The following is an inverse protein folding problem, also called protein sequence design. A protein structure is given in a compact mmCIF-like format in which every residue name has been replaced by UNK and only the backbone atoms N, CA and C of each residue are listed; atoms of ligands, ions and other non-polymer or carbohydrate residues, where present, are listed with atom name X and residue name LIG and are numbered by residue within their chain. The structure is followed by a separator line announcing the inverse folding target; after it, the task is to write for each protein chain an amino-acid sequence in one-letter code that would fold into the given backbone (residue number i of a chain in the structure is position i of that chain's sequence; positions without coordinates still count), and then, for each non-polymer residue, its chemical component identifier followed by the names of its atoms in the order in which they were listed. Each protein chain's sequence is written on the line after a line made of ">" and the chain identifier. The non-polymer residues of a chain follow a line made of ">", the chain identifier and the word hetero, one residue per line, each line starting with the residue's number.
data_IF_721057317334
#
_entry.id   IF_721057317334
#
_cell.length_a   1.000
_cell.length_b   1.000
_cell.length_c   1.000
_cell.angle_alpha   90.00
_cell.angle_beta   90.00
_cell.angle_gamma   90.00
#
_symmetry.space_group_name_H-M   'P 1'
#
loop_
_entity.id
_entity.type
_entity.pdbx_description
1 polymer ?
#
# COMPACT_ATOMS: atom_id res chain seq x y z
N UNK A 1 -18.42 24.46 11.93
CA UNK A 1 -17.79 23.07 12.53
C UNK A 1 -16.59 23.10 11.91
N UNK A 2 -15.33 23.10 12.33
CA UNK A 2 -14.02 22.87 10.95
C UNK A 2 -14.09 21.32 11.66
N UNK A 3 -14.04 21.54 10.15
CA UNK A 3 -13.97 19.35 9.98
C UNK A 3 -12.40 18.97 10.65
N UNK A 4 -12.54 17.99 11.20
CA UNK A 4 -11.50 16.79 12.51
C UNK A 4 -10.52 17.00 11.32
N UNK A 5 -10.75 16.56 10.03
CA UNK A 5 -9.96 15.72 8.74
C UNK A 5 -9.24 17.13 7.86
N UNK A 6 -9.49 18.18 8.13
CA UNK A 6 -9.14 19.88 7.88
C UNK A 6 -7.33 19.88 8.96
N UNK A 7 -7.94 19.63 10.16
CA UNK A 7 -6.88 20.08 11.15
C UNK A 7 -5.69 19.05 11.13
N UNK A 8 -5.50 17.80 10.81
CA UNK A 8 -4.59 16.97 10.59
C UNK A 8 -4.05 17.21 9.43
N UNK A 9 -4.85 17.71 8.06
CA UNK A 9 -4.40 17.77 7.22
C UNK A 9 -2.70 18.58 7.28
N UNK A 10 -1.67 18.13 6.74
CA UNK A 10 -0.49 18.88 6.66
C UNK A 10 -0.14 19.33 5.27
N UNK A 11 -0.61 20.30 5.00
CA UNK A 11 -0.53 21.14 3.75
C UNK A 11 1.07 21.66 3.40
N UNK A 12 1.87 22.04 4.42
CA UNK A 12 3.47 22.25 3.54
C UNK A 12 4.21 21.97 3.82
N UNK A 13 4.53 20.70 3.77
CA UNK A 13 5.32 19.33 3.78
C UNK A 13 5.79 19.23 2.21
N UNK A 14 7.28 19.28 2.63
CA UNK A 14 7.72 19.39 0.79
C UNK A 14 7.54 18.00 0.12
N UNK A 15 7.48 17.82 -1.32
CA UNK A 15 6.97 16.27 -1.39
C UNK A 15 8.14 15.58 -1.43
N UNK A 16 9.45 15.49 -1.44
CA UNK A 16 10.93 14.82 -1.22
C UNK A 16 10.41 13.85 -0.03
N UNK A 17 9.59 14.76 1.30
CA UNK A 17 9.45 13.98 2.71
C UNK A 17 8.51 13.51 2.77
N UNK A 18 7.49 13.91 1.78
CA UNK A 18 5.99 13.37 1.50
C UNK A 18 6.34 12.00 1.65
N UNK A 19 7.02 11.73 0.57
CA UNK A 19 7.39 10.27 -0.39
C UNK A 19 8.32 9.36 0.61
N UNK A 20 9.24 10.30 1.06
CA UNK A 20 10.52 9.68 2.56
C UNK A 20 9.32 8.98 3.54
N UNK A 21 8.74 9.85 3.63
CA UNK A 21 7.60 8.86 5.04
C UNK A 21 6.35 8.32 4.32
N UNK A 22 5.76 8.64 3.40
CA UNK A 22 4.99 7.62 2.65
C UNK A 22 6.03 5.77 2.78
N UNK A 23 7.16 6.20 2.12
CA UNK A 23 7.99 4.85 1.46
C UNK A 23 8.57 4.25 2.97
N UNK A 24 8.94 4.71 4.13
CA UNK A 24 9.00 4.63 5.51
C UNK A 24 8.01 3.65 6.00
N UNK A 25 6.39 4.02 5.84
CA UNK A 25 5.56 3.43 6.40
C UNK A 25 5.23 1.88 5.55
N UNK A 26 5.00 2.55 4.32
CA UNK A 26 4.93 0.62 2.80
C UNK A 26 5.79 0.16 3.33
N UNK A 27 7.04 0.37 3.40
CA UNK A 27 8.24 -0.64 4.02
C UNK A 27 8.77 -1.71 4.71
N UNK A 28 7.98 -0.72 6.18
CA UNK A 28 8.11 -1.26 7.62
C UNK A 28 6.61 -1.98 7.58
N UNK A 29 5.89 -2.05 6.45
CA UNK A 29 4.26 -3.29 6.83
C UNK A 29 4.65 -4.48 5.74
N UNK A 30 4.76 -5.64 6.05
CA UNK A 30 5.26 -6.43 5.11
C UNK A 30 3.67 -6.66 4.46
N UNK A 31 3.11 -7.00 5.07
CA UNK A 31 1.22 -7.56 4.62
C UNK A 31 0.56 -6.56 4.70
N UNK A 32 -0.13 -6.00 3.45
CA UNK A 32 -1.35 -5.12 3.53
C UNK A 32 -2.44 -5.81 3.33
N UNK A 33 -3.72 -4.70 3.23
CA UNK A 33 -5.06 -5.69 2.95
C UNK A 33 -5.23 -4.83 1.41
N UNK A 34 -5.48 -6.09 0.41
CA UNK A 34 -5.91 -5.49 -1.13
C UNK A 34 -7.53 -6.13 -1.49
N UNK A 35 -7.26 -4.57 -1.47
CA UNK A 35 -9.33 -4.55 -2.02
C UNK A 35 -9.83 -4.54 -3.85
N UNK A 36 -10.48 -5.40 -3.95
CA UNK A 36 -10.90 -5.35 -4.95
C UNK A 36 -12.25 -5.29 -5.27
N UNK A 37 -12.98 -5.28 -6.53
CA UNK A 37 -14.51 -5.15 -6.84
C UNK A 37 -14.98 -6.16 -7.52
N UNK A 38 -16.00 -7.14 -7.03
CA UNK A 38 -15.99 -8.52 -7.37
C UNK A 38 -17.09 -8.30 -8.44
N UNK A 39 -17.56 -9.17 -9.21
CA UNK A 39 -18.72 -8.58 -10.45
C UNK A 39 -20.34 -8.76 -9.30
N UNK A 40 -20.27 -9.05 -8.24
CA UNK A 40 -21.54 -8.32 -7.74
C UNK A 40 -21.73 -7.37 -7.85
N UNK A 41 -20.59 -6.26 -7.65
CA UNK A 41 -20.94 -4.66 -6.91
C UNK A 41 -19.86 -4.79 -5.80
N UNK A 42 -19.74 -5.80 -5.04
CA UNK A 42 -19.36 -5.85 -3.26
C UNK A 42 -18.07 -5.38 -3.66
N UNK A 43 -17.10 -4.76 -2.33
CA UNK A 43 -15.66 -4.78 -2.21
C UNK A 43 -15.27 -5.99 -1.22
N UNK A 44 -14.21 -6.44 -1.61
CA UNK A 44 -13.36 -7.45 -0.91
C UNK A 44 -12.16 -7.14 -0.33
N UNK A 45 -11.86 -7.44 0.78
CA UNK A 45 -10.42 -7.08 1.05
C UNK A 45 -9.29 -8.56 1.01
N UNK A 46 -8.15 -8.61 1.14
CA UNK A 46 -7.45 -10.15 1.56
C UNK A 46 -5.73 -9.35 1.40
N UNK A 47 -5.30 -9.89 2.80
CA UNK A 47 -4.16 -10.00 2.46
C UNK A 47 -3.16 -10.17 1.86
N UNK A 48 -2.61 -9.32 1.33
CA UNK A 48 -1.69 -9.57 0.67
C UNK A 48 0.08 -9.16 1.00
N UNK A 49 0.94 -9.90 0.90
CA UNK A 49 2.01 -9.60 0.85
C UNK A 49 3.00 -8.52 -0.19
N UNK A 50 3.20 -7.05 0.10
CA UNK A 50 4.27 -6.47 -0.71
C UNK A 50 5.47 -7.06 -0.97
N UNK A 51 5.52 -6.82 -2.54
CA UNK A 51 7.04 -6.99 -2.30
C UNK A 51 7.69 -5.51 -2.15
N UNK A 52 9.50 -6.04 -2.68
CA UNK A 52 10.07 -4.43 -2.43
C UNK A 52 10.02 -3.48 -3.20
N UNK A 53 9.69 -2.28 -2.86
CA UNK A 53 9.85 -1.58 -4.34
C UNK A 53 11.34 -1.46 -4.80
N UNK A 54 11.37 -1.39 -5.62
CA UNK A 54 12.57 -1.11 -6.38
C UNK A 54 12.70 0.45 -6.72
N UNK A 55 11.45 1.13 -6.95
CA UNK A 55 11.71 2.45 -7.05
C UNK A 55 10.28 2.71 -7.15
N UNK A 56 9.86 4.42 -6.64
CA UNK A 56 8.52 4.89 -6.66
C UNK A 56 7.54 4.32 -5.61
N UNK A 57 6.70 5.22 -5.48
CA UNK A 57 5.19 5.10 -4.73
C UNK A 57 4.41 3.63 -5.57
N UNK A 58 4.92 3.17 -6.39
CA UNK A 58 3.84 1.79 -7.69
C UNK A 58 4.25 0.28 -6.48
N UNK A 59 3.04 -0.24 -6.46
CA UNK A 59 3.34 -1.69 -5.88
C UNK A 59 3.05 -2.86 -6.55
N UNK A 60 4.15 -3.99 -6.17
CA UNK A 60 3.92 -5.20 -6.87
C UNK A 60 3.59 -6.35 -5.87
N UNK A 61 2.87 -7.12 -6.06
CA UNK A 61 2.43 -8.68 -5.19
C UNK A 61 2.89 -9.30 -6.54
N UNK A 62 3.05 -10.52 -5.81
CA UNK A 62 2.94 -12.16 -6.50
C UNK A 62 1.66 -13.32 -6.16
N UNK A 63 1.52 -13.43 -6.99
CA UNK A 63 -0.23 -14.92 -6.85
C UNK A 63 -0.07 -15.75 -8.15
N UNK A 64 -1.05 -16.55 -7.54
CA UNK A 64 -1.11 -17.41 -8.59
C UNK A 64 -2.11 -17.33 -9.59
N UNK A 65 -2.16 -17.94 -10.94
CA UNK A 65 -2.41 -17.43 -11.94
C UNK A 65 -4.13 -17.72 -11.60
N UNK A 66 -4.51 -19.23 -11.05
CA UNK A 66 -5.60 -19.63 -10.61
C UNK A 66 -6.36 -19.19 -9.48
N UNK A 67 -6.44 -18.14 -9.19
CA UNK A 67 -7.11 -17.16 -8.35
C UNK A 67 -8.25 -16.47 -8.51
N UNK A 68 -9.45 -16.19 -8.22
CA UNK A 68 -10.51 -15.25 -8.34
C UNK A 68 -10.37 -13.67 -8.35
N UNK A 69 -8.68 -13.54 -7.69
CA UNK A 69 -9.12 -11.94 -7.44
C UNK A 69 -8.50 -12.02 -8.98
N UNK A 70 -7.91 -12.14 -10.29
CA UNK A 70 -7.31 -12.16 -11.13
C UNK A 70 -8.73 -11.82 -11.86
N UNK A 71 -9.77 -12.53 -12.49
CA UNK A 71 -10.81 -12.37 -12.74
C UNK A 71 -11.74 -10.99 -12.14
N UNK A 72 -11.35 -10.74 -10.99
CA UNK A 72 -12.00 -8.99 -10.08
C UNK A 72 -11.33 -7.94 -11.22
N UNK A 73 -10.01 -8.29 -11.23
CA UNK A 73 -8.92 -7.05 -11.46
C UNK A 73 -9.20 -7.10 -12.90
N UNK A 74 -9.66 -8.20 -13.87
CA UNK A 74 -9.64 -8.31 -15.22
C UNK A 74 -11.22 -7.78 -16.03
N UNK A 75 -11.80 -7.13 -14.47
CA UNK A 75 -13.42 -6.60 -15.06
C UNK A 75 -13.33 -5.06 -14.22
N UNK A 76 -12.29 -4.93 -13.11
CA UNK A 76 -12.51 -3.73 -12.49
C UNK A 76 -11.03 -3.42 -11.89
N UNK A 77 -10.38 -2.24 -12.53
CA UNK A 77 -8.53 -2.91 -12.28
C UNK A 77 -8.86 -1.51 -10.72
N UNK A 78 -9.73 -1.02 -10.52
CA UNK A 78 -9.98 -0.01 -9.40
C UNK A 78 -9.73 -1.00 -7.92
N UNK A 79 -8.03 -0.80 -7.58
CA UNK A 79 -7.88 -1.42 -6.38
C UNK A 79 -8.02 -0.41 -5.20
N UNK A 80 -8.01 -0.84 -3.67
CA UNK A 80 -7.11 0.19 -2.75
C UNK A 80 -6.37 -0.65 -1.87
N UNK A 81 -5.27 -0.25 -1.90
CA UNK A 81 -4.47 -1.22 -0.81
C UNK A 81 -3.90 -0.27 0.44
N UNK A 82 -4.29 -0.99 1.11
CA UNK A 82 -4.52 -0.80 3.11
C UNK A 82 -3.69 -0.96 3.88
N UNK A 83 -2.85 -0.72 4.52
CA UNK A 83 -2.12 -0.56 5.60
C UNK A 83 -2.28 0.10 6.63
N UNK A 84 -1.75 -0.42 8.20
CA UNK A 84 -2.03 -0.23 9.63
C UNK A 84 -0.69 -0.61 10.31
N UNK A 85 -0.46 -0.37 10.43
CA UNK A 85 0.51 -0.35 11.91
C UNK A 85 0.09 -0.26 13.05
N UNK A 86 -0.69 -1.48 13.90
CA UNK A 86 -1.29 -1.22 15.47
C UNK A 86 -0.02 -0.61 16.26
N UNK A 87 1.25 -0.98 16.61
CA UNK A 87 1.45 -0.03 17.77
C UNK A 87 1.75 1.69 17.43
N UNK A 88 2.02 2.17 16.20
CA UNK A 88 1.74 3.16 16.31
C UNK A 88 0.92 4.34 15.67
N UNK A 89 -0.48 3.37 15.32
CA UNK A 89 -2.19 3.48 14.53
C UNK A 89 -1.35 4.44 13.32
N UNK A 90 0.13 4.28 13.02
CA UNK A 90 -0.23 4.99 11.50
C UNK A 90 -0.69 4.28 10.22
N UNK A 91 -1.33 4.69 8.94
CA UNK A 91 -2.01 3.73 8.60
C UNK A 91 -1.53 4.95 7.34
N UNK A 92 -1.60 3.95 6.13
CA UNK A 92 -1.88 4.01 4.50
C UNK A 92 -3.03 3.53 3.55
N UNK A 93 -3.49 4.38 2.97
CA UNK A 93 -4.41 3.93 2.15
C UNK A 93 -4.08 4.34 0.35
N UNK A 94 -3.49 3.88 -0.37
CA UNK A 94 -3.19 3.65 -1.71
C UNK A 94 -4.51 3.56 -2.30
N UNK A 95 -5.23 4.81 -3.03
CA UNK A 95 -5.89 4.09 -4.44
C UNK A 95 -5.39 4.23 -5.86
N UNK A 96 -5.27 2.80 -6.71
CA UNK A 96 -4.55 2.86 -7.89
C UNK A 96 -5.55 2.40 -8.82
N UNK A 97 -4.78 1.35 -9.93
CA UNK A 97 -5.39 0.72 -11.39
C UNK A 97 -4.56 -0.59 -11.10
N UNK A 98 -4.64 -1.70 -11.00
CA UNK A 98 -3.98 -2.68 -11.35
C UNK A 98 -3.78 -3.56 -12.41
N UNK A 99 -2.84 -3.87 -12.86
CA UNK A 99 -2.26 -4.66 -14.04
C UNK A 99 -2.03 -5.94 -13.94
N UNK A 100 -2.50 -7.12 -14.59
CA UNK A 100 -1.84 -8.22 -14.62
C UNK A 100 -1.00 -8.27 -15.13
N UNK A 101 0.48 -9.09 -14.54
CA UNK A 101 1.63 -9.05 -15.40
C UNK A 101 2.37 -10.93 -15.30
N UNK A 102 2.56 -11.14 -16.54
CA UNK A 102 2.77 -12.02 -16.85
C UNK A 102 4.44 -12.35 -17.72
N UNK A 103 4.74 -11.17 -17.61
CA UNK A 103 6.23 -10.73 -18.01
C UNK A 103 6.92 -11.85 -17.23
N UNK A 104 8.11 -12.73 -18.29
CA UNK A 104 8.98 -13.36 -17.62
C UNK A 104 10.26 -12.83 -16.95
N UNK A 105 10.73 -11.09 -17.75
CA UNK A 105 11.55 -10.67 -17.40
C UNK A 105 11.53 -9.99 -15.78
N UNK A 106 10.39 -9.53 -15.81
CA UNK A 106 9.91 -8.65 -14.60
C UNK A 106 9.72 -9.70 -13.43
N UNK A 107 9.26 -11.00 -13.72
CA UNK A 107 9.37 -12.04 -12.73
C UNK A 107 10.89 -12.27 -12.32
N UNK A 108 11.60 -12.64 -13.22
CA UNK A 108 12.86 -12.91 -12.45
C UNK A 108 13.42 -11.95 -11.92
N UNK A 109 13.11 -10.54 -12.21
CA UNK A 109 14.13 -9.41 -11.43
C UNK A 109 12.96 -9.13 -10.41
N UNK A 110 11.68 -9.61 -9.76
CA UNK A 110 11.13 -9.29 -8.61
C UNK A 110 11.56 -10.40 -7.95
N UNK A 111 11.89 -11.36 -8.46
CA UNK A 111 11.73 -13.27 -7.36
C UNK A 111 12.70 -13.31 -6.42
N UNK A 112 11.68 -13.82 -5.32
CA UNK A 112 12.41 -14.14 -4.30
C UNK A 112 12.50 -15.84 -4.21
N UNK A 113 13.46 -16.51 -3.48
CA UNK A 113 13.57 -17.45 -3.38
C UNK A 113 12.30 -18.25 -2.36
N UNK A 114 12.29 -17.26 -0.92
CA UNK A 114 10.83 -17.64 -0.35
C UNK A 114 9.19 -17.69 -0.64
N UNK A 115 9.39 -17.29 -2.60
CA UNK A 115 8.24 -17.77 -3.41
C UNK A 115 7.67 -19.18 -3.40
N UNK A 116 8.78 -19.61 -3.21
CA UNK A 116 8.46 -21.20 -3.34
C UNK A 116 7.52 -21.98 -2.33
N UNK A 117 7.53 -21.54 -1.13
CA UNK A 117 6.86 -22.03 -0.06
C UNK A 117 5.66 -22.24 -0.53
N UNK A 118 4.84 -20.94 -1.15
CA UNK A 118 3.76 -20.34 -1.73
C UNK A 118 3.53 -21.36 -2.92
N UNK A 119 4.10 -21.96 -3.34
CA UNK A 119 4.23 -22.75 -5.25
C UNK A 119 4.53 -23.78 -4.85
N UNK A 120 3.79 -25.03 -4.18
CA UNK A 120 4.26 -26.34 -3.94
C UNK A 120 4.19 -26.73 -5.05
N UNK A 121 5.68 -28.15 -4.99
CA UNK A 121 6.12 -28.75 -6.48
C UNK A 121 4.72 -29.64 -6.98
N UNK A 122 4.62 -29.35 -7.85
CA UNK A 122 3.73 -30.69 -8.72
C UNK A 122 3.83 -31.26 -9.79
N UNK A 123 5.59 -31.18 -9.79
CA UNK A 123 6.37 -31.72 -11.10
C UNK A 123 6.00 -31.18 -12.13
N UNK A 124 7.14 -31.21 -12.39
CA UNK A 124 7.58 -30.28 -14.04
C UNK A 124 7.88 -28.80 -14.12
N UNK A 125 7.05 -28.20 -15.08
CA UNK A 125 7.26 -26.82 -15.03
C UNK A 125 6.56 -26.29 -13.42
N UNK A 126 5.58 -26.70 -13.05
CA UNK A 126 5.21 -26.32 -11.80
C UNK A 126 5.49 -26.26 -10.54
N UNK A 127 7.19 -26.03 -10.01
CA UNK A 127 7.67 -26.66 -9.03
C UNK A 127 8.14 -25.65 -8.30
N UNK A 128 7.62 -24.47 -8.16
CA UNK A 128 7.47 -23.19 -7.42
C UNK A 128 8.72 -22.17 -7.84
N UNK A 129 9.80 -22.71 -9.24
CA UNK A 129 10.85 -22.10 -9.14
C UNK A 129 10.91 -20.56 -9.90
N UNK A 130 11.56 -19.83 -10.25
CA UNK A 130 11.13 -18.46 -11.06
C UNK A 130 10.58 -18.98 -12.18
N UNK A 131 10.86 -20.01 -13.09
CA UNK A 131 10.21 -20.44 -14.13
C UNK A 131 8.89 -21.20 -14.15
N UNK A 132 8.17 -21.00 -12.63
CA UNK A 132 6.89 -21.52 -12.70
C UNK A 132 5.96 -21.35 -13.70
N UNK A 133 4.93 -21.83 -14.62
CA UNK A 133 4.07 -20.86 -15.34
C UNK A 133 2.75 -20.41 -14.14
N UNK A 134 2.97 -20.85 -13.18
CA UNK A 134 1.83 -20.09 -11.84
C UNK A 134 2.11 -18.83 -11.60
N UNK A 135 2.94 -18.59 -11.71
CA UNK A 135 3.53 -17.57 -10.70
C UNK A 135 3.24 -15.83 -11.76
N UNK A 136 2.54 -15.21 -11.52
CA UNK A 136 1.51 -14.18 -12.00
C UNK A 136 1.87 -12.56 -10.72
N UNK A 137 2.50 -11.50 -11.56
CA UNK A 137 2.28 -10.84 -11.11
C UNK A 137 1.57 -9.42 -11.22
N UNK A 138 1.08 -8.68 -10.24
CA UNK A 138 0.15 -7.30 -9.78
C UNK A 138 1.25 -6.21 -9.95
N UNK A 139 0.71 -5.45 -10.75
CA UNK A 139 1.45 -3.94 -10.30
C UNK A 139 0.18 -3.00 -10.13
N UNK A 140 0.59 -2.58 -8.97
CA UNK A 140 -0.43 -1.45 -8.78
C UNK A 140 -0.04 0.12 -8.68
N UNK A 141 -0.52 0.69 -10.03
CA UNK A 141 -0.21 1.96 -10.15
C UNK A 141 -1.02 2.64 -9.71
N UNK A 142 -0.31 3.45 -8.39
CA UNK A 142 -0.59 4.51 -7.59
C UNK A 142 -1.21 5.74 -8.15
N UNK A 143 -2.51 5.79 -8.16
CA UNK A 143 -3.21 7.17 -8.19
C UNK A 143 -3.17 8.33 -7.62
N UNK A 144 -3.84 7.72 -6.18
CA UNK A 144 -3.57 8.43 -5.15
C UNK A 144 -3.13 8.24 -3.40
N UNK A 145 -2.34 8.73 -2.82
CA UNK A 145 -2.29 8.16 -1.59
C UNK A 145 -2.80 8.93 -0.53
N UNK A 146 -3.17 8.61 0.57
CA UNK A 146 -3.51 9.25 1.79
C UNK A 146 -2.84 8.24 3.00
N UNK A 147 -2.18 9.29 3.63
CA UNK A 147 -1.41 7.92 5.36
C UNK A 147 -1.52 9.36 5.98
N UNK A 148 -1.96 8.64 7.23
CA UNK A 148 -1.47 8.75 8.66
C UNK A 148 -0.02 9.25 9.33
N UNK A 149 1.00 10.05 9.90
CA UNK A 149 2.00 9.90 10.19
C UNK A 149 2.36 10.15 11.64
N UNK A 150 2.71 9.10 12.62
CA UNK A 150 3.25 10.22 13.78
C UNK A 150 4.74 10.53 13.66
N UNK A 151 4.32 12.21 13.62
CA UNK A 151 5.70 12.80 14.00
C UNK A 151 6.09 13.31 15.35
N UNK A 152 5.02 13.37 16.02
CA UNK A 152 4.96 13.94 17.26
C UNK A 152 5.97 12.93 18.92
N UNK A 153 7.19 13.48 19.56
CA UNK A 153 7.52 12.63 20.18
C UNK A 153 6.85 12.47 21.62
N UNK A 154 6.65 11.30 22.49
CA UNK A 154 6.24 11.02 23.30
C UNK A 154 5.96 12.30 24.12
N UNK A 155 6.14 13.03 24.48
CA UNK A 155 6.17 14.11 25.90
C UNK A 155 5.28 15.23 24.78
N UNK A 156 5.58 15.44 23.90
CA UNK A 156 4.44 16.54 23.20
C UNK A 156 3.22 15.94 22.62
N UNK A 157 2.96 13.88 22.98
CA UNK A 157 1.65 13.54 22.58
C UNK A 157 1.16 13.70 24.32
N UNK A 158 1.53 13.57 24.94
CA UNK A 158 1.11 13.67 26.68
C UNK A 158 0.73 15.17 26.90
N UNK A 159 1.58 16.35 26.44
CA UNK A 159 0.47 17.52 26.34
C UNK A 159 -0.55 18.31 25.68
N UNK A 160 -0.50 17.26 24.14
CA UNK A 160 -1.85 17.45 23.66
C UNK A 160 -3.23 16.54 24.07
N UNK A 161 -2.59 15.41 24.90
CA UNK A 161 -4.01 14.87 25.94
C UNK A 161 -4.63 15.52 27.00
N UNK A 162 -3.24 15.78 27.54
CA UNK A 162 -3.34 16.87 29.19
C UNK A 162 -4.36 18.33 28.40
N UNK A 163 -4.06 18.89 27.47
CA UNK A 163 -4.31 19.92 26.74
C UNK A 163 -5.82 20.37 26.30
N UNK A 164 -6.06 18.64 25.94
CA UNK A 164 -7.50 18.22 24.89
C UNK A 164 -8.87 17.94 26.15
N UNK A 165 -8.05 17.44 27.53
CA UNK A 165 -9.12 16.78 28.25
C UNK A 165 -9.41 18.58 29.20
N UNK A 166 -8.36 19.66 28.89
CA UNK A 166 -8.52 20.74 29.61
C UNK A 166 -9.90 21.52 28.65
N UNK A 167 -9.53 21.92 26.95
CA UNK A 167 -10.03 22.14 26.19
C UNK A 167 -11.54 21.85 25.48
N UNK A 168 -11.52 20.25 25.66
CA UNK A 168 -12.33 19.91 25.14
C UNK A 168 -12.72 19.15 23.86
N UNK A 169 -11.48 19.85 23.01
CA UNK A 169 -10.98 19.40 21.88
C UNK A 169 -10.00 18.27 21.49
N UNK A 170 -10.55 17.55 20.26
CA UNK A 170 -9.56 16.59 20.25
C UNK A 170 -7.94 17.05 19.92
N UNK A 171 -7.05 15.86 20.43
CA UNK A 171 -5.71 16.02 20.16
C UNK A 171 -5.09 16.42 19.13
N UNK A 172 -4.24 16.87 18.66
CA UNK A 172 -3.20 16.42 17.40
C UNK A 172 -2.59 15.42 17.51
N UNK A 173 -2.73 14.70 17.01
CA UNK A 173 -1.74 12.97 17.60
C UNK A 173 -0.73 12.68 16.41
N UNK A 174 -0.99 13.28 15.23
CA UNK A 174 -0.29 13.02 13.83
C UNK A 174 -0.37 13.83 12.68
N UNK A 175 -0.17 13.69 11.81
CA UNK A 175 -0.15 14.24 10.61
C UNK A 175 -0.78 13.84 9.53
N UNK A 176 -2.28 13.48 9.07
CA UNK A 176 -2.65 13.47 7.64
C UNK A 176 -1.87 13.93 6.78
N UNK A 177 -1.50 13.10 5.36
CA UNK A 177 -0.82 13.72 4.37
C UNK A 177 -1.35 13.12 3.02
N UNK A 178 -1.50 13.75 2.54
CA UNK A 178 -1.86 13.38 0.67
C UNK A 178 -0.67 13.10 -0.25
N UNK A 179 -0.90 12.38 -1.35
CA UNK A 179 0.22 12.57 -2.20
C UNK A 179 -0.75 12.57 -3.58
N UNK A 180 -0.63 13.49 -4.80
CA UNK A 180 -2.04 13.77 -5.57
C UNK A 180 -1.63 12.62 -6.68
N UNK A 181 -2.16 12.81 -8.05
CA UNK A 181 -1.66 12.04 -8.96
C UNK A 181 -0.51 12.92 -9.66
N UNK A 182 -0.65 14.02 -9.54
CA UNK A 182 0.52 14.51 -10.70
C UNK A 182 1.72 14.51 -9.56
N UNK A 183 2.19 14.73 -8.00
CA UNK A 183 3.10 14.56 -7.12
C UNK A 183 3.40 12.74 -7.15
N UNK A 184 2.70 12.02 -7.21
CA UNK A 184 3.29 10.43 -7.73
C UNK A 184 3.79 10.76 -9.43
N UNK A 185 3.11 10.84 -10.19
CA UNK A 185 3.87 11.15 -11.76
C UNK A 185 5.40 11.88 -11.74
N UNK A 186 5.49 13.22 -11.11
CA UNK A 186 6.78 13.31 -10.68
C UNK A 186 7.70 12.60 -9.84
N UNK A 187 7.37 11.63 -9.26
CA UNK A 187 7.92 10.89 -8.27
C UNK A 187 8.50 9.40 -9.71
N UNK A 188 7.38 8.90 -10.20
CA UNK A 188 7.86 8.65 -11.51
C UNK A 188 8.96 8.24 -12.34
N UNK A 189 9.09 9.88 -12.40
CA UNK A 189 10.14 10.35 -13.54
C UNK A 189 11.63 10.81 -12.94
N UNK A 190 11.61 10.57 -11.69
CA UNK A 190 13.09 10.75 -10.86
C UNK A 190 13.85 9.31 -11.32
#
# INVERSE_FOLDING_TARGET
>A
MQDATEKNLDLEVPLNKKLDDLYELIDGIEICMFTTRRRDGYLVSRAMGVQKRENGSDLWFVTDIETDKLDELEQDPHVNVAFYRDGTREWVSVSGTARISRNRDEIRRLYKSSWSIWFPDEGGARNGSVEDPRITLIHVDAHSVSYFKKDRPAPAVLFELAKARLSGRAPKLGDLREVSSGELERDRAR
#
